data_IF_189806519211
#
_entry.id   IF_189806519211
#
_cell.length_a   1.000
_cell.length_b   1.000
_cell.length_c   1.000
_cell.angle_alpha   90.00
_cell.angle_beta   90.00
_cell.angle_gamma   90.00
#
_symmetry.space_group_name_H-M   'P 1'
#
loop_
_entity.id
_entity.type
_entity.pdbx_description
1 polymer ?
#
# COMPACT_ATOMS: atom_id res chain seq x y z
N UNK A 1 -5.73 53.83 -12.62
CA UNK A 1 -5.93 52.34 -13.73
C UNK A 1 -5.24 51.12 -14.06
N UNK A 2 -3.95 51.72 -13.28
CA UNK A 2 -2.23 50.46 -13.25
C UNK A 2 -2.57 49.60 -12.09
N UNK A 3 -3.16 50.38 -10.83
CA UNK A 3 -3.20 49.27 -9.93
C UNK A 3 -3.81 48.19 -9.65
N UNK A 4 -5.39 48.20 -10.24
CA UNK A 4 -6.24 47.72 -10.33
C UNK A 4 -5.55 45.58 -10.93
N UNK A 5 -4.71 46.13 -12.51
CA UNK A 5 -4.85 45.43 -13.37
C UNK A 5 -3.84 43.69 -12.41
N UNK A 6 -2.77 44.37 -11.58
CA UNK A 6 -1.46 43.90 -10.51
C UNK A 6 -2.41 43.06 -9.36
N UNK A 7 -3.48 43.75 -8.80
CA UNK A 7 -4.54 42.70 -8.01
C UNK A 7 -5.17 41.67 -8.48
N UNK A 8 -5.57 41.63 -9.37
CA UNK A 8 -6.28 40.69 -10.67
C UNK A 8 -5.11 39.32 -11.30
N UNK A 9 -3.94 39.27 -11.22
CA UNK A 9 -2.77 38.58 -11.28
C UNK A 9 -2.52 37.75 -10.17
N UNK A 10 -2.87 38.52 -8.74
CA UNK A 10 -2.41 37.78 -7.67
C UNK A 10 -3.55 36.32 -7.18
N UNK A 11 -4.17 37.51 -7.36
CA UNK A 11 -5.65 36.01 -7.01
C UNK A 11 -5.71 34.85 -8.15
N UNK A 12 -5.10 34.74 -9.38
CA UNK A 12 -5.22 33.77 -10.44
C UNK A 12 -3.70 32.75 -9.85
N UNK A 13 -3.19 33.32 -8.73
CA UNK A 13 -2.31 32.03 -8.20
C UNK A 13 -2.50 31.86 -7.42
N UNK A 14 -3.70 31.88 -6.69
CA UNK A 14 -3.95 30.79 -5.33
C UNK A 14 -4.57 29.49 -5.48
N UNK A 15 -4.91 29.31 -6.72
CA UNK A 15 -5.32 27.76 -6.97
C UNK A 15 -4.72 26.77 -7.01
N UNK A 16 -3.25 26.77 -6.32
CA UNK A 16 -2.53 25.15 -6.31
C UNK A 16 -3.27 24.84 -5.19
N UNK A 17 -3.97 23.96 -5.24
CA UNK A 17 -4.45 23.26 -3.88
C UNK A 17 -3.45 22.27 -4.27
N UNK A 18 -2.32 22.11 -2.99
CA UNK A 18 -1.91 21.10 -2.88
C UNK A 18 -3.01 19.44 -2.90
N UNK A 19 -3.23 19.10 -3.89
CA UNK A 19 -3.80 17.29 -3.59
C UNK A 19 -2.22 16.38 -2.93
N UNK A 20 -2.12 16.69 -1.87
CA UNK A 20 -1.13 15.11 -1.41
C UNK A 20 -1.13 13.91 -2.34
N UNK A 21 -0.30 14.26 -3.05
CA UNK A 21 -0.55 12.60 -3.16
C UNK A 21 -0.19 11.48 -2.65
N UNK A 22 -1.80 10.75 -2.79
CA UNK A 22 -1.12 9.14 -2.54
C UNK A 22 -0.25 8.80 -2.87
N UNK A 23 1.22 8.29 -1.61
CA UNK A 23 2.43 7.87 -1.89
C UNK A 23 2.69 6.67 -2.79
N UNK A 24 1.69 6.86 -4.14
CA UNK A 24 2.26 6.06 -4.98
C UNK A 24 2.96 6.52 -5.98
N UNK A 25 4.33 6.37 -4.78
CA UNK A 25 5.81 6.61 -5.47
C UNK A 25 6.07 6.04 -6.70
N UNK A 26 5.77 6.99 -8.17
CA UNK A 26 6.30 6.46 -8.75
C UNK A 26 7.91 6.50 -9.48
N UNK A 27 8.25 5.73 -8.77
CA UNK A 27 9.72 5.10 -8.87
C UNK A 27 10.43 4.98 -10.27
N UNK A 28 9.68 4.19 -11.08
CA UNK A 28 9.87 3.62 -12.40
C UNK A 28 9.56 3.96 -13.34
N UNK A 29 8.00 5.04 -13.72
CA UNK A 29 7.94 5.88 -14.65
C UNK A 29 8.99 6.15 -15.21
N UNK A 30 9.36 6.59 -16.76
CA UNK A 30 10.43 7.14 -17.39
C UNK A 30 11.52 6.07 -17.51
N UNK A 31 11.22 4.50 -16.94
CA UNK A 31 12.78 4.26 -16.75
C UNK A 31 12.49 2.77 -17.73
N UNK A 32 13.32 2.06 -17.98
CA UNK A 32 13.28 0.74 -18.86
C UNK A 32 12.69 0.12 -18.41
N UNK A 33 11.82 -0.91 -19.20
CA UNK A 33 11.38 -2.23 -18.53
C UNK A 33 12.34 -3.46 -17.80
N UNK A 34 13.40 -3.89 -18.92
CA UNK A 34 14.56 -4.10 -18.92
C UNK A 34 15.27 -3.83 -17.82
N UNK A 35 15.37 -2.72 -17.34
CA UNK A 35 16.06 -2.25 -15.47
C UNK A 35 15.22 -2.79 -14.63
N UNK A 36 14.09 -2.60 -14.66
CA UNK A 36 13.03 -2.98 -13.63
C UNK A 36 13.25 -5.00 -13.24
N UNK A 37 13.06 -5.71 -14.64
CA UNK A 37 13.01 -7.22 -14.92
C UNK A 37 14.29 -7.58 -14.10
N UNK A 38 15.71 -6.64 -14.32
CA UNK A 38 16.92 -7.60 -14.16
C UNK A 38 17.15 -6.58 -12.45
N UNK A 39 16.25 -6.21 -11.96
CA UNK A 39 16.42 -6.09 -10.28
C UNK A 39 15.29 -6.85 -9.69
N UNK A 40 14.57 -7.00 -10.18
CA UNK A 40 13.08 -8.02 -9.69
C UNK A 40 12.60 -8.68 -10.25
N UNK A 41 13.34 -9.39 -11.29
CA UNK A 41 13.01 -10.48 -11.60
C UNK A 41 11.60 -10.63 -12.98
N UNK A 42 11.26 -11.60 -13.63
CA UNK A 42 10.10 -12.05 -14.25
C UNK A 42 8.73 -11.43 -13.94
N UNK A 43 7.85 -10.76 -14.45
CA UNK A 43 6.94 -11.10 -13.88
C UNK A 43 5.83 -12.50 -13.38
N UNK A 44 4.98 -12.20 -12.52
CA UNK A 44 3.92 -13.15 -12.70
C UNK A 44 2.94 -13.13 -13.84
N UNK A 45 2.35 -12.08 -13.97
CA UNK A 45 1.55 -12.08 -15.35
C UNK A 45 1.66 -10.66 -16.46
N UNK A 46 2.10 -11.06 -17.70
CA UNK A 46 2.37 -10.01 -18.53
C UNK A 46 1.16 -10.28 -19.97
N UNK A 47 0.57 -8.75 -19.76
CA UNK A 47 -0.49 -8.84 -20.71
C UNK A 47 0.14 -8.25 -22.05
N UNK A 48 0.52 -8.36 -22.93
CA UNK A 48 0.36 -7.32 -24.63
C UNK A 48 -1.21 -7.23 -24.86
N UNK A 49 -1.58 -5.87 -25.18
CA UNK A 49 -2.55 -5.10 -25.74
C UNK A 49 -2.27 -5.02 -26.83
N UNK A 50 -3.08 -5.41 -28.17
CA UNK A 50 -3.21 -5.19 -29.27
C UNK A 50 -2.61 -3.54 -29.92
N UNK A 51 -2.35 -2.77 -28.89
CA UNK A 51 -1.93 -1.61 -29.54
C UNK A 51 -0.27 -2.07 -29.08
N UNK A 52 0.49 -3.33 -29.05
CA UNK A 52 1.81 -2.86 -29.10
C UNK A 52 2.03 -2.88 -27.40
N UNK A 53 1.36 -2.38 -26.57
CA UNK A 53 1.64 -2.08 -25.26
C UNK A 53 1.65 -2.88 -24.06
N UNK A 54 2.19 -2.96 -23.39
CA UNK A 54 2.24 -4.46 -22.12
C UNK A 54 2.27 -3.93 -20.74
N UNK A 55 1.37 -5.07 -19.98
CA UNK A 55 1.31 -4.89 -18.51
C UNK A 55 1.89 -5.38 -18.13
N UNK A 56 2.66 -5.35 -17.28
CA UNK A 56 3.56 -6.14 -16.14
C UNK A 56 2.50 -6.23 -14.94
N UNK A 57 2.17 -7.65 -14.20
CA UNK A 57 1.50 -7.55 -12.71
C UNK A 57 3.16 -8.38 -11.95
N UNK A 58 3.13 -7.68 -10.71
CA UNK A 58 4.26 -8.26 -9.86
C UNK A 58 3.27 -8.75 -9.03
N UNK A 59 3.27 -9.67 -7.62
CA UNK A 59 2.56 -10.43 -6.45
C UNK A 59 4.07 -10.62 -5.55
N UNK A 60 4.15 -9.61 -4.49
CA UNK A 60 4.61 -10.25 -3.89
C UNK A 60 4.41 -10.43 -2.36
N UNK A 61 4.46 -11.66 -1.73
CA UNK A 61 4.03 -12.17 -0.17
C UNK A 61 5.05 -12.33 0.77
N UNK A 62 5.15 -10.99 1.85
CA UNK A 62 5.61 -11.40 3.00
C UNK A 62 5.20 -12.28 3.88
N UNK A 63 5.62 -12.97 5.21
CA UNK A 63 4.60 -13.34 5.89
C UNK A 63 5.68 -12.98 7.63
N UNK A 64 4.90 -12.40 8.36
CA UNK A 64 5.44 -11.47 9.68
C UNK A 64 4.60 -11.96 10.43
N UNK A 65 5.52 -12.27 11.78
CA UNK A 65 4.85 -13.02 12.89
C UNK A 65 4.11 -11.68 13.47
N UNK A 66 2.73 -11.12 14.02
CA UNK A 66 2.61 -10.23 14.38
C UNK A 66 2.02 -10.85 15.85
N UNK A 67 2.36 -10.11 16.70
CA UNK A 67 1.77 -10.42 18.72
C UNK A 67 0.94 -9.72 18.32
N UNK A 68 -0.82 -10.63 18.10
CA UNK A 68 -1.84 -10.16 18.71
C UNK A 68 -2.52 -9.87 19.69
N UNK A 69 -3.04 -9.02 20.61
CA UNK A 69 -3.40 -8.86 22.18
C UNK A 69 -4.75 -9.03 21.50
N UNK A 70 -4.81 -10.16 22.39
CA UNK A 70 -6.50 -10.49 22.82
C UNK A 70 -6.80 -10.20 24.19
N UNK A 71 -8.12 -9.76 24.14
CA UNK A 71 -8.51 -9.88 25.55
C UNK A 71 -8.47 -10.67 25.97
N UNK A 72 -8.47 -10.36 27.78
CA UNK A 72 -8.16 -11.61 28.44
C UNK A 72 -9.77 -12.73 28.96
N UNK A 73 -9.93 -13.71 28.35
CA UNK A 73 -11.54 -14.54 28.44
C UNK A 73 -11.95 -14.08 30.22
N UNK A 74 -12.78 -13.38 30.41
CA UNK A 74 -13.71 -13.09 31.76
C UNK A 74 -14.66 -14.00 31.71
N UNK A 75 -14.52 -15.17 33.04
CA UNK A 75 -15.85 -15.37 33.68
C UNK A 75 -16.37 -15.37 34.50
N UNK A 76 -17.96 -15.78 35.04
CA UNK A 76 -18.32 -15.18 36.15
C UNK A 76 -18.79 -16.88 37.22
N UNK A 77 -17.92 -16.60 38.04
CA UNK A 77 -18.54 -18.17 39.17
C UNK A 77 -19.09 -17.69 40.22
N UNK A 78 -19.74 -18.32 40.79
CA UNK A 78 -20.61 -18.28 41.99
C UNK A 78 -19.87 -19.19 43.10
N UNK A 79 -19.61 -18.42 43.96
CA UNK A 79 -19.09 -19.03 45.43
C UNK A 79 -19.55 -19.79 45.78
N UNK A 80 -19.09 -20.80 47.05
CA UNK A 80 -19.59 -21.77 47.81
C UNK A 80 -20.27 -20.71 48.79
N UNK A 81 -20.24 -19.45 49.07
CA UNK A 81 -21.20 -18.52 49.52
C UNK A 81 -22.42 -17.96 48.61
N UNK A 82 -22.41 -17.90 47.62
CA UNK A 82 -23.57 -18.32 46.58
C UNK A 82 -23.30 -16.44 46.38
N UNK A 83 -22.07 -15.88 46.38
CA UNK A 83 -21.25 -14.46 45.91
C UNK A 83 -20.91 -14.63 44.71
N UNK A 84 -20.93 -13.58 43.67
CA UNK A 84 -20.50 -14.18 42.30
C UNK A 84 -19.00 -13.02 42.23
N UNK A 85 -17.72 -13.84 41.45
CA UNK A 85 -16.84 -13.74 41.55
C UNK A 85 -16.18 -13.57 40.04
N UNK A 86 -15.66 -12.37 39.47
CA UNK A 86 -15.38 -12.39 37.99
C UNK A 86 -14.10 -13.46 38.41
N UNK A 87 -13.44 -14.20 37.52
CA UNK A 87 -12.46 -14.99 37.47
C UNK A 87 -11.70 -14.02 35.69
N UNK A 88 -10.55 -13.49 35.75
CA UNK A 88 -9.97 -13.00 34.42
C UNK A 88 -8.85 -14.03 34.61
N UNK A 89 -8.69 -14.58 33.22
CA UNK A 89 -7.49 -15.49 33.11
C UNK A 89 -6.63 -14.28 32.62
N UNK A 90 -4.83 -14.92 32.84
CA UNK A 90 -3.97 -13.95 32.57
C UNK A 90 -3.84 -13.78 30.88
N UNK A 91 -3.32 -12.85 30.26
CA UNK A 91 -3.40 -12.65 28.84
C UNK A 91 -2.45 -13.87 28.53
N UNK A 92 -3.41 -14.68 27.42
CA UNK A 92 -2.38 -16.02 26.59
C UNK A 92 -1.87 -14.46 25.14
N UNK A 93 -0.66 -14.79 24.99
CA UNK A 93 -0.34 -13.93 24.16
C UNK A 93 0.06 -15.31 22.57
N UNK A 94 -0.41 -15.06 21.67
CA UNK A 94 -0.36 -16.13 21.09
C UNK A 94 0.05 -15.21 19.84
N UNK A 95 1.21 -15.77 19.24
CA UNK A 95 1.70 -15.12 17.84
C UNK A 95 0.77 -15.68 16.86
N UNK A 96 0.20 -14.67 15.85
CA UNK A 96 -0.45 -15.02 14.65
C UNK A 96 0.75 -15.02 13.88
N UNK A 97 1.16 -15.95 12.85
CA UNK A 97 1.39 -15.35 11.08
C UNK A 97 0.40 -14.39 10.58
N UNK A 98 0.75 -13.70 10.15
CA UNK A 98 0.12 -12.60 9.10
C UNK A 98 0.73 -12.70 7.72
N UNK A 99 -0.05 -12.81 6.72
CA UNK A 99 0.52 -12.99 5.38
C UNK A 99 0.63 -11.19 4.52
N UNK A 100 1.47 -10.35 4.48
CA UNK A 100 1.39 -9.33 3.11
C UNK A 100 1.33 -9.25 2.36
N UNK A 101 0.74 -8.95 1.87
CA UNK A 101 0.87 -9.11 -0.18
C UNK A 101 1.09 -7.50 -0.37
N UNK A 102 1.69 -6.91 -1.35
CA UNK A 102 2.13 -6.37 -2.30
C UNK A 102 1.91 -6.71 -3.69
N UNK A 103 1.05 -5.75 -4.37
CA UNK A 103 1.00 -6.01 -5.98
C UNK A 103 1.13 -4.71 -6.89
N UNK A 104 1.89 -4.91 -8.16
CA UNK A 104 2.41 -3.77 -8.88
C UNK A 104 2.02 -4.39 -10.36
N UNK A 105 1.62 -2.70 -10.63
CA UNK A 105 1.23 -3.11 -12.29
C UNK A 105 2.07 -2.38 -12.76
N UNK A 106 3.09 -2.76 -13.90
CA UNK A 106 3.65 -1.48 -14.74
C UNK A 106 3.21 -1.40 -16.04
N UNK A 107 2.58 -0.35 -16.69
CA UNK A 107 2.45 -0.27 -18.34
C UNK A 107 3.30 0.00 -18.88
N UNK A 108 3.78 -0.32 -19.57
CA UNK A 108 4.80 -0.41 -20.71
C UNK A 108 4.16 -0.05 -22.30
N UNK A 109 5.15 1.07 -22.55
CA UNK A 109 4.99 1.42 -24.39
C UNK A 109 5.67 0.36 -25.21
N UNK A 110 5.15 0.26 -26.24
CA UNK A 110 5.91 -0.41 -27.31
C UNK A 110 7.51 -0.29 -27.43
N UNK A 111 7.96 0.51 -26.83
CA UNK A 111 9.29 0.91 -26.94
C UNK A 111 10.32 0.13 -25.95
N UNK A 112 9.31 -0.43 -24.60
CA UNK A 112 10.08 -1.39 -23.67
C UNK A 112 9.94 0.02 -22.21
N UNK A 113 9.47 1.15 -22.52
CA UNK A 113 9.45 2.38 -21.34
C UNK A 113 8.27 2.39 -20.34
N UNK A 114 8.37 2.19 -18.94
CA UNK A 114 7.59 2.23 -18.39
C UNK A 114 6.63 3.52 -18.38
N UNK A 115 5.53 3.84 -18.78
CA UNK A 115 4.35 4.98 -18.73
C UNK A 115 3.91 5.05 -17.38
N UNK A 116 3.62 4.04 -16.72
CA UNK A 116 2.80 4.20 -15.37
C UNK A 116 3.15 2.92 -14.40
N UNK A 117 2.98 3.26 -13.24
CA UNK A 117 2.77 2.22 -12.22
C UNK A 117 2.04 2.15 -11.32
N UNK A 118 1.17 1.31 -10.60
CA UNK A 118 0.18 1.28 -9.49
C UNK A 118 0.81 0.22 -8.83
N UNK A 119 0.82 0.50 -7.25
CA UNK A 119 1.33 -0.45 -6.40
C UNK A 119 0.14 -0.40 -5.55
N UNK A 120 0.00 -1.69 -4.86
CA UNK A 120 -1.45 -2.07 -4.06
C UNK A 120 -0.59 -3.10 -2.75
N UNK A 121 -1.44 -2.81 -1.78
CA UNK A 121 -1.22 -3.81 -0.86
C UNK A 121 0.07 -3.21 0.48
N UNK A 122 0.07 -4.16 1.30
CA UNK A 122 1.25 -3.53 2.82
C UNK A 122 2.41 -4.19 2.05
N UNK A 123 3.33 -3.61 2.89
CA UNK A 123 4.89 -4.08 3.07
C UNK A 123 5.29 -3.91 1.20
N UNK A 124 5.01 -3.33 0.52
CA UNK A 124 6.11 -2.65 -0.42
C UNK A 124 6.95 -2.16 -0.87
N UNK A 125 7.40 -1.97 0.53
CA UNK A 125 9.13 -1.54 0.52
C UNK A 125 10.13 -2.53 -0.03
N UNK A 126 10.29 -3.14 -1.08
CA UNK A 126 11.12 -4.32 -1.71
C UNK A 126 10.87 -4.16 -3.35
N UNK A 127 10.68 -2.52 -3.58
CA UNK A 127 10.41 -2.62 -5.02
C UNK A 127 10.45 -1.19 -5.38
#
# INVERSE_FOLDING_TARGET
MRYIILFGWLILLSNCSVTMPTHTRQIWVGKNMSTFINRYGQPDIKIATDQGNTVYFYTKSSYQYKKVFLSPPVSVNITSTGKPVMIVKPDIHEGKMVVFTCKIMLNVNRQGVITGSQIQGENCGEF
#
